data_IF_395645940490
#
_entry.id   IF_395645940490
#
_cell.length_a   1.000
_cell.length_b   1.000
_cell.length_c   1.000
_cell.angle_alpha   90.00
_cell.angle_beta   90.00
_cell.angle_gamma   90.00
#
_symmetry.space_group_name_H-M   'P 1'
#
loop_
_entity.id
_entity.type
_entity.pdbx_description
1 polymer ?
#
# COMPACT_ATOMS: atom_id res chain seq x y z
N UNK A 1 16.22 -4.77 -8.73
CA UNK A 1 14.89 -4.61 -7.56
C UNK A 1 15.20 -3.05 -6.49
N UNK A 2 16.56 -2.84 -5.82
CA UNK A 2 17.14 -1.87 -5.37
C UNK A 2 16.89 -1.03 -5.92
N UNK A 3 17.82 -0.88 -7.30
CA UNK A 3 17.90 0.24 -8.10
C UNK A 3 16.59 0.36 -8.69
N UNK A 4 16.14 -0.21 -8.90
CA UNK A 4 14.30 0.74 -9.39
C UNK A 4 13.85 0.98 -8.48
N UNK A 5 13.69 0.40 -6.93
CA UNK A 5 12.87 1.25 -6.15
C UNK A 5 13.45 2.40 -5.84
N UNK A 6 14.86 2.59 -5.75
CA UNK A 6 16.19 4.23 -5.59
C UNK A 6 15.10 5.06 -7.10
N UNK A 7 15.22 4.66 -8.04
CA UNK A 7 14.81 5.11 -9.23
C UNK A 7 13.43 5.97 -9.05
N UNK A 8 12.42 4.84 -8.82
CA UNK A 8 11.38 5.47 -8.54
C UNK A 8 11.02 6.68 -7.75
N UNK A 9 11.33 6.39 -6.13
CA UNK A 9 11.54 6.79 -4.88
C UNK A 9 12.73 8.24 -4.88
N UNK A 10 13.61 8.04 -5.12
CA UNK A 10 14.92 8.88 -5.24
C UNK A 10 14.81 8.66 -3.40
N UNK A 11 14.84 8.12 -2.81
CA UNK A 11 14.65 7.79 -0.99
C UNK A 11 15.08 6.55 -0.89
N UNK A 12 16.48 6.01 -0.52
CA UNK A 12 16.89 4.65 0.39
C UNK A 12 16.07 4.09 1.48
N UNK A 13 15.36 5.24 2.10
CA UNK A 13 14.39 4.83 3.17
C UNK A 13 13.14 4.05 2.54
N UNK A 14 12.74 4.55 1.70
CA UNK A 14 11.24 4.25 1.33
C UNK A 14 11.27 2.54 0.51
N UNK A 15 12.91 3.11 -0.07
CA UNK A 15 13.22 1.77 -1.22
C UNK A 15 13.49 0.28 -0.05
N UNK A 16 14.31 0.73 1.37
CA UNK A 16 14.72 -0.02 2.09
C UNK A 16 12.90 -0.82 2.52
N UNK A 17 11.83 -0.04 3.26
CA UNK A 17 10.34 -0.16 3.51
C UNK A 17 9.95 -0.96 2.41
N UNK A 18 9.87 -0.60 1.28
CA UNK A 18 8.97 -1.39 0.11
C UNK A 18 9.52 -3.14 0.06
N UNK A 19 11.09 -2.97 0.44
CA UNK A 19 12.00 -4.11 0.52
C UNK A 19 11.12 -5.15 1.59
N UNK A 20 10.77 -4.89 2.53
CA UNK A 20 10.52 -5.57 3.61
C UNK A 20 9.23 -6.98 3.29
N UNK A 21 8.10 -6.09 2.94
CA UNK A 21 6.66 -6.57 2.56
C UNK A 21 7.05 -7.58 1.24
N UNK A 22 7.97 -7.72 0.53
CA UNK A 22 8.36 -8.60 -0.63
C UNK A 22 9.19 -9.30 -0.55
N UNK A 23 10.37 -9.36 0.48
CA UNK A 23 11.49 -10.78 0.62
C UNK A 23 10.61 -11.16 1.53
N UNK A 24 9.41 -10.65 2.84
CA UNK A 24 8.94 -11.39 3.75
C UNK A 24 8.52 -13.02 3.52
N UNK A 25 7.60 -12.64 2.59
CA UNK A 25 7.50 -14.26 2.23
C UNK A 25 8.18 -14.91 1.45
N UNK A 26 8.68 -14.63 0.61
CA UNK A 26 9.25 -15.22 -0.41
C UNK A 26 10.86 -15.66 0.75
N UNK A 27 11.39 -15.52 1.68
CA UNK A 27 12.15 -16.07 2.70
C UNK A 27 11.19 -16.71 3.73
N UNK A 28 9.66 -16.53 3.90
CA UNK A 28 8.71 -17.21 4.51
C UNK A 28 8.44 -19.15 4.00
N UNK A 29 8.41 -18.86 2.50
CA UNK A 29 8.35 -20.22 1.64
C UNK A 29 9.72 -20.47 1.64
N UNK A 30 11.10 -20.07 1.70
CA UNK A 30 12.26 -20.55 1.29
C UNK A 30 12.61 -21.25 2.53
N UNK A 31 11.88 -20.97 3.77
CA UNK A 31 12.56 -20.88 5.37
C UNK A 31 11.44 -22.43 4.99
N UNK A 32 10.16 -22.03 4.97
CA UNK A 32 9.36 -23.51 5.71
C UNK A 32 10.14 -24.88 4.58
N UNK A 33 10.44 -24.28 3.33
CA UNK A 33 11.05 -25.33 2.66
C UNK A 33 12.37 -25.95 3.16
N UNK A 34 13.23 -25.53 3.48
CA UNK A 34 14.49 -25.74 4.19
C UNK A 34 14.18 -26.53 5.67
N UNK A 35 13.17 -25.44 6.19
CA UNK A 35 12.94 -26.29 7.89
C UNK A 35 11.98 -27.43 7.61
N UNK A 36 11.22 -28.21 6.42
CA UNK A 36 10.44 -29.33 6.34
C UNK A 36 11.47 -30.38 5.23
N UNK A 37 12.90 -30.12 5.62
CA UNK A 37 14.01 -30.69 4.81
C UNK A 37 13.73 -31.02 3.16
N UNK A 38 13.23 -30.26 2.36
CA UNK A 38 12.93 -30.10 1.51
C UNK A 38 14.31 -29.49 0.50
N UNK A 39 14.47 -29.89 -0.73
CA UNK A 39 16.12 -29.19 -1.40
C UNK A 39 16.23 -28.28 -2.32
N UNK A 40 16.44 -26.92 -1.89
CA UNK A 40 16.81 -25.62 -2.36
C UNK A 40 17.45 -26.53 -3.29
N UNK A 41 17.43 -25.98 -4.33
CA UNK A 41 17.52 -26.30 -6.11
C UNK A 41 17.37 -25.29 -6.86
N UNK A 42 18.20 -25.49 -8.46
CA UNK A 42 17.58 -24.46 -9.42
C UNK A 42 16.31 -23.48 -9.14
N UNK A 43 15.28 -24.53 -9.22
CA UNK A 43 13.96 -24.15 -9.31
C UNK A 43 13.68 -23.23 -8.03
N UNK A 44 13.85 -23.50 -7.10
CA UNK A 44 13.81 -22.55 -5.59
C UNK A 44 14.85 -21.22 -6.31
N UNK A 45 15.29 -21.02 -6.35
CA UNK A 45 16.23 -20.01 -6.56
C UNK A 45 15.18 -19.16 -8.03
N UNK A 46 15.11 -19.72 -8.87
CA UNK A 46 14.32 -19.11 -9.82
C UNK A 46 12.56 -18.79 -9.54
N UNK A 47 12.03 -19.59 -8.63
CA UNK A 47 10.87 -18.91 -7.58
C UNK A 47 10.79 -17.98 -6.52
N UNK A 48 12.64 -17.95 -6.35
CA UNK A 48 12.60 -16.73 -5.52
C UNK A 48 12.72 -15.04 -5.88
N UNK A 49 13.05 -15.43 -7.74
CA UNK A 49 13.60 -14.19 -8.43
C UNK A 49 12.50 -14.00 -8.94
N UNK A 50 11.75 -14.91 -9.23
CA UNK A 50 9.94 -14.32 -10.02
C UNK A 50 9.39 -14.00 -9.29
N UNK A 51 8.83 -14.51 -7.77
CA UNK A 51 8.45 -14.09 -6.80
C UNK A 51 8.54 -12.79 -6.34
N UNK A 52 9.72 -12.03 -5.77
CA UNK A 52 10.03 -10.57 -5.81
C UNK A 52 9.87 -10.13 -7.42
N UNK A 53 10.03 -10.11 -8.19
CA UNK A 53 9.91 -9.36 -9.12
C UNK A 53 8.12 -8.85 -8.97
N UNK A 54 7.36 -10.36 -9.41
CA UNK A 54 6.14 -9.92 -9.05
C UNK A 54 5.34 -8.88 -7.82
N UNK A 55 6.14 -9.35 -7.08
CA UNK A 55 5.45 -8.78 -5.23
C UNK A 55 6.13 -7.42 -5.23
N UNK A 56 7.18 -6.56 -5.78
CA UNK A 56 7.86 -5.59 -5.56
C UNK A 56 6.91 -4.43 -6.78
N UNK A 57 6.62 -5.07 -7.75
CA UNK A 57 5.63 -5.04 -8.55
C UNK A 57 4.09 -3.53 -7.73
N UNK A 58 3.20 -4.70 -6.96
CA UNK A 58 2.69 -4.35 -6.35
C UNK A 58 3.20 -3.19 -5.49
N UNK A 59 4.42 -3.11 -4.62
CA UNK A 59 4.89 -2.36 -4.07
C UNK A 59 4.90 -0.92 -4.38
N UNK A 60 5.35 -0.79 -5.50
CA UNK A 60 5.63 0.70 -6.74
C UNK A 60 4.53 0.77 -7.01
N UNK A 61 3.49 -0.21 -7.66
CA UNK A 61 1.79 0.70 -7.48
C UNK A 61 1.26 0.81 -6.07
N UNK A 62 1.55 0.83 -5.51
CA UNK A 62 0.75 1.21 -3.87
C UNK A 62 1.71 3.04 -3.59
N UNK A 63 2.99 2.48 -3.57
CA UNK A 63 3.09 3.66 -3.38
C UNK A 63 3.14 4.69 -4.30
N UNK A 64 3.18 4.30 -6.03
CA UNK A 64 3.03 5.49 -6.93
C UNK A 64 1.83 6.22 -6.88
N UNK A 65 0.59 5.26 -6.64
CA UNK A 65 -0.93 5.70 -6.22
C UNK A 65 -0.89 6.63 -4.50
N UNK A 66 -0.14 6.67 -4.17
CA UNK A 66 0.07 6.93 -2.45
C UNK A 66 0.90 8.47 -2.98
N UNK A 67 1.72 8.71 -3.55
CA UNK A 67 1.91 9.88 -4.31
C UNK A 67 1.01 10.83 -5.03
N UNK A 68 1.05 10.16 -5.58
CA UNK A 68 -0.06 10.82 -6.91
C UNK A 68 -1.79 11.62 -6.17
N UNK A 69 -1.77 10.59 -5.03
CA UNK A 69 -3.18 11.18 -4.13
C UNK A 69 -2.37 12.17 -3.21
N UNK A 70 -0.97 11.98 -2.96
CA UNK A 70 -0.23 13.50 -1.88
C UNK A 70 -0.06 14.41 -2.74
N UNK A 71 0.55 14.76 -4.07
CA UNK A 71 0.31 15.31 -4.93
C UNK A 71 -0.98 15.97 -5.63
N UNK A 72 -2.32 15.56 -5.11
CA UNK A 72 -3.37 16.24 -5.57
C UNK A 72 -3.75 17.00 -3.94
N UNK A 73 -3.26 17.11 -3.09
CA UNK A 73 -3.12 18.36 -2.09
C UNK A 73 -3.52 16.79 -0.83
N UNK A 74 -3.98 16.10 -0.98
CA UNK A 74 -4.49 15.45 0.55
C UNK A 74 -3.41 15.07 1.05
N UNK A 75 -4.24 15.09 2.84
CA UNK A 75 -3.18 14.79 3.70
C UNK A 75 -2.41 13.37 3.95
N UNK A 76 -1.40 13.20 3.97
CA UNK A 76 -0.94 11.75 4.45
C UNK A 76 -1.73 10.77 4.75
N UNK A 77 -2.46 11.01 5.99
CA UNK A 77 -3.16 10.21 6.25
C UNK A 77 -4.46 9.56 5.40
N UNK A 78 -5.41 10.73 4.59
CA UNK A 78 -6.07 10.55 3.85
C UNK A 78 -5.45 9.96 2.40
N UNK A 79 -4.53 9.89 1.90
CA UNK A 79 -3.83 10.01 0.60
C UNK A 79 -3.54 8.33 1.24
N UNK A 80 -3.36 7.76 2.40
CA UNK A 80 -3.22 6.33 2.54
C UNK A 80 -4.13 5.52 2.78
N UNK A 81 -5.43 6.45 3.19
CA UNK A 81 -6.64 5.60 3.48
C UNK A 81 -7.40 5.68 2.07
N UNK A 82 -7.33 6.63 1.31
CA UNK A 82 -8.08 6.38 -0.02
C UNK A 82 -7.39 5.26 -1.45
N UNK A 83 -5.53 5.59 -1.27
CA UNK A 83 -4.96 4.40 -1.71
C UNK A 83 -5.13 3.04 -1.56
N UNK A 84 -5.60 2.63 -0.06
CA UNK A 84 -5.26 1.71 0.47
C UNK A 84 -7.36 1.07 0.22
N UNK A 85 -7.88 1.82 0.02
CA UNK A 85 -9.55 1.96 -0.33
C UNK A 85 -9.32 1.06 -2.53
N UNK A 86 -8.73 1.99 -2.90
CA UNK A 86 -8.43 2.57 -4.49
C UNK A 86 -7.55 0.85 -4.79
N UNK A 87 -6.49 1.39 -4.59
CA UNK A 87 -5.18 0.68 -5.22
C UNK A 87 -5.11 -1.03 -4.37
N UNK A 88 -5.67 -0.86 -3.21
CA UNK A 88 -5.39 -2.15 -2.38
C UNK A 88 -6.70 -3.15 -3.01
N UNK A 89 -7.40 -2.63 -3.61
CA UNK A 89 -8.65 -3.79 -4.37
C UNK A 89 -8.42 -4.05 -5.59
N UNK A 90 -7.29 -3.32 -6.59
CA UNK A 90 -6.58 -3.26 -7.50
C UNK A 90 -5.64 -4.69 -7.34
N UNK A 91 -4.44 -4.33 -6.48
CA UNK A 91 -3.84 -5.48 -6.06
C UNK A 91 -4.40 -6.84 -5.87
N UNK A 92 -5.41 -6.51 -5.03
CA UNK A 92 -5.95 -8.04 -5.14
C UNK A 92 -6.55 -8.57 -6.04
N UNK A 93 -7.06 -8.13 -6.82
CA UNK A 93 -7.29 -8.71 -7.84
C UNK A 93 -6.68 -9.38 -9.19
N UNK A 94 -5.91 -7.89 -9.29
CA UNK A 94 -4.09 -8.93 -9.94
C UNK A 94 -3.29 -10.24 -9.22
N UNK A 95 -3.31 -9.99 -7.90
CA UNK A 95 -2.89 -11.29 -7.47
C UNK A 95 -3.41 -12.49 -7.54
N UNK A 96 -5.19 -12.52 -7.39
CA UNK A 96 -5.96 -13.22 -7.43
C UNK A 96 -5.62 -13.74 -9.02
N UNK A 97 -5.38 -13.03 -9.94
CA UNK A 97 -5.68 -13.59 -11.71
C UNK A 97 -4.26 -14.56 -11.78
N UNK A 98 -2.97 -13.98 -11.08
CA UNK A 98 -1.94 -14.44 -10.89
C UNK A 98 -1.91 -15.83 -10.21
N UNK A 99 -2.31 -15.76 -8.97
CA UNK A 99 -2.22 -17.31 -8.54
C UNK A 99 -3.24 -18.21 -9.40
N UNK A 100 -4.31 -17.88 -9.72
CA UNK A 100 -5.20 -18.79 -10.71
C UNK A 100 -4.25 -18.95 -11.99
N UNK A 101 -3.01 -18.46 -12.58
CA UNK A 101 -2.19 -18.64 -13.17
C UNK A 101 -1.04 -19.68 -12.89
N UNK A 102 -0.38 -19.35 -11.43
CA UNK A 102 0.15 -20.49 -11.30
C UNK A 102 -0.44 -21.68 -10.57
N UNK A 103 -1.74 -21.64 -10.13
CA UNK A 103 -2.67 -22.86 -9.96
C UNK A 103 -2.88 -23.48 -11.87
N UNK A 104 -2.57 -23.06 -12.48
CA UNK A 104 -2.38 -23.86 -13.96
C UNK A 104 -1.27 -25.10 -13.93
N UNK A 105 -0.08 -24.40 -13.18
CA UNK A 105 0.84 -25.12 -13.68
C UNK A 105 1.31 -26.27 -12.37
N UNK A 106 0.40 -25.85 -11.72
CA UNK A 106 0.15 -27.10 -10.68
C UNK A 106 -0.57 -29.00 -11.32
N UNK A 107 -1.54 -28.62 -12.54
CA UNK A 107 -1.90 -29.87 -13.65
C UNK A 107 -0.85 -30.20 -14.54
N UNK A 108 0.40 -29.72 -14.17
CA UNK A 108 1.49 -30.03 -15.43
C UNK A 108 1.67 -31.58 -14.74
N UNK A 109 2.51 -32.20 -15.51
CA UNK A 109 3.18 -33.29 -15.87
C UNK A 109 4.32 -33.77 -15.22
N UNK A 110 4.87 -32.75 -15.34
CA UNK A 110 6.89 -32.06 -15.05
C UNK A 110 6.17 -32.16 -13.34
N UNK A 111 6.67 -32.87 -12.28
CA UNK A 111 6.81 -32.22 -10.93
C UNK A 111 7.67 -30.83 -10.64
N UNK A 112 8.49 -30.55 -11.07
CA UNK A 112 9.01 -29.49 -10.80
C UNK A 112 8.36 -28.07 -11.04
N UNK A 113 7.30 -27.83 -12.40
CA UNK A 113 6.86 -27.02 -12.52
C UNK A 113 5.23 -27.03 -11.63
N UNK A 114 4.97 -28.42 -11.11
CA UNK A 114 3.71 -28.37 -9.80
C UNK A 114 4.63 -27.92 -8.58
N UNK A 115 5.48 -28.06 -7.98
CA UNK A 115 6.04 -27.40 -6.98
C UNK A 115 6.37 -25.99 -7.51
N UNK A 116 6.67 -25.45 -8.15
CA UNK A 116 6.82 -23.99 -8.33
C UNK A 116 5.37 -23.04 -8.36
N UNK A 117 4.13 -23.71 -9.59
CA UNK A 117 3.24 -23.28 -9.18
C UNK A 117 2.78 -22.99 -7.80
N UNK A 118 2.60 -24.46 -7.15
CA UNK A 118 2.09 -24.32 -5.59
C UNK A 118 2.69 -22.84 -5.12
N UNK A 119 4.44 -23.04 -5.12
CA UNK A 119 5.03 -22.45 -4.10
C UNK A 119 4.91 -20.83 -5.18
N UNK A 120 4.95 -20.38 -6.04
CA UNK A 120 4.71 -19.63 -5.96
C UNK A 120 2.99 -18.51 -5.77
N UNK A 121 2.16 -19.41 -5.96
CA UNK A 121 1.04 -19.18 -5.31
C UNK A 121 1.04 -18.62 -4.29
N UNK A 122 1.66 -19.27 -3.00
CA UNK A 122 2.03 -19.00 -1.74
C UNK A 122 2.31 -17.78 -1.42
N UNK A 123 3.75 -17.78 -2.20
CA UNK A 123 4.35 -16.79 -1.85
C UNK A 123 4.15 -15.36 -2.44
N UNK A 124 3.30 -15.50 -3.99
CA UNK A 124 2.11 -14.20 -3.92
C UNK A 124 1.09 -14.11 -2.98
N UNK A 125 0.44 -14.88 -2.52
CA UNK A 125 -0.78 -14.79 -1.22
C UNK A 125 0.21 -14.31 -0.02
N UNK A 126 1.34 -14.61 0.45
CA UNK A 126 1.84 -13.59 1.46
C UNK A 126 2.29 -12.29 0.78
N UNK A 127 2.86 -12.45 0.28
CA UNK A 127 3.63 -11.10 -0.63
C UNK A 127 2.09 -10.24 -0.78
N UNK A 128 0.91 -10.53 -1.34
CA UNK A 128 -0.04 -8.93 -0.84
C UNK A 128 -0.50 -8.93 0.06
N UNK A 129 -0.99 -9.52 0.92
CA UNK A 129 -0.77 -9.64 2.49
C UNK A 129 -0.01 -8.81 2.63
N UNK A 130 1.43 -9.06 2.78
CA UNK A 130 2.19 -8.38 3.29
C UNK A 130 2.24 -6.90 3.17
N UNK A 131 2.37 -6.93 1.82
CA UNK A 131 2.17 -5.37 0.69
C UNK A 131 0.97 -4.56 1.36
N UNK A 132 -0.32 -5.36 1.41
CA UNK A 132 -1.36 -4.43 1.99
C UNK A 132 -1.44 -4.09 3.57
N UNK A 133 -1.02 -5.31 4.16
CA UNK A 133 -1.06 -5.03 6.00
C UNK A 133 0.46 -4.27 6.61
N UNK A 134 1.75 -4.91 5.23
CA UNK A 134 3.01 -4.07 6.38
C UNK A 134 3.27 -2.93 5.41
N UNK A 135 3.07 -3.07 4.82
CA UNK A 135 3.15 -1.73 3.41
C UNK A 135 2.96 -0.47 4.44
N UNK A 136 1.59 -0.30 4.61
CA UNK A 136 0.51 1.13 5.24
C UNK A 136 1.11 1.04 6.89
N UNK A 137 1.75 0.47 7.16
CA UNK A 137 2.07 0.08 8.74
C UNK A 137 3.52 0.74 8.76
N UNK A 138 4.28 0.23 7.88
CA UNK A 138 6.35 1.03 7.65
C UNK A 138 5.56 2.23 7.57
N UNK A 139 4.97 2.61 6.31
CA UNK A 139 4.39 3.84 5.69
C UNK A 139 4.56 5.27 7.11
N UNK A 140 3.15 4.10 7.96
CA UNK A 140 2.98 5.17 9.22
C UNK A 140 3.99 5.66 10.25
N UNK A 141 4.73 4.75 10.24
CA UNK A 141 5.73 4.99 11.39
C UNK A 141 6.78 5.58 11.08
N UNK A 142 7.45 5.50 9.85
CA UNK A 142 8.27 6.71 8.87
C UNK A 142 7.40 7.98 8.86
N UNK A 143 6.71 8.27 8.21
CA UNK A 143 5.80 9.55 8.37
C UNK A 143 5.79 9.97 9.72
N UNK A 144 5.50 9.32 10.46
CA UNK A 144 5.78 10.43 12.05
C UNK A 144 7.45 10.76 12.25
N UNK A 145 8.58 10.62 11.64
CA UNK A 145 9.98 10.94 11.68
C UNK A 145 9.58 12.43 11.16
N UNK A 146 9.13 12.59 9.78
CA UNK A 146 8.81 14.41 8.98
C UNK A 146 8.32 14.81 9.56
N UNK A 147 6.73 14.80 9.91
CA UNK A 147 6.25 15.85 10.70
C UNK A 147 7.02 15.94 12.27
N UNK A 148 7.69 15.32 12.95
CA UNK A 148 8.28 15.12 14.42
C UNK A 148 9.38 16.33 14.08
N UNK A 149 9.80 16.20 12.75
CA UNK A 149 10.79 17.15 11.89
C UNK A 149 10.55 18.35 11.66
N UNK A 150 9.37 18.66 11.12
CA UNK A 150 8.76 19.70 10.56
C UNK A 150 8.06 20.45 11.92
N UNK A 151 7.56 19.64 12.94
CA UNK A 151 7.35 20.70 14.24
C UNK A 151 8.32 20.71 15.12
N UNK A 152 9.66 20.16 15.06
CA UNK A 152 10.37 20.78 15.61
C UNK A 152 11.42 21.85 15.16
N UNK A 153 10.90 21.75 14.33
CA UNK A 153 11.81 22.81 12.98
C UNK A 153 10.65 24.21 12.98
N UNK A 154 9.51 24.46 13.73
CA UNK A 154 8.44 25.48 14.37
C UNK A 154 7.41 26.10 12.94
N UNK A 155 7.51 24.87 12.51
CA UNK A 155 6.75 25.28 10.92
C UNK A 155 5.77 24.18 10.88
N UNK A 156 4.59 25.14 11.54
CA UNK A 156 3.50 23.93 11.56
C UNK A 156 2.43 25.43 11.95
N UNK A 157 2.27 26.79 11.56
CA UNK A 157 0.90 27.85 11.95
C UNK A 157 0.89 28.67 10.81
N UNK A 158 1.57 29.48 10.37
CA UNK A 158 1.91 30.55 9.40
C UNK A 158 1.45 30.52 7.63
N UNK A 159 0.97 28.88 7.42
CA UNK A 159 0.81 28.92 5.76
C UNK A 159 -0.03 27.84 5.31
N UNK A 160 -1.41 27.25 6.13
CA UNK A 160 -2.74 27.34 5.81
C UNK A 160 -3.67 28.74 5.07
N UNK A 161 -3.26 28.61 4.33
CA UNK A 161 -5.02 29.17 3.49
C UNK A 161 -6.09 28.00 3.57
N UNK A 162 -6.71 28.51 5.35
CA UNK A 162 -8.03 27.96 4.80
C UNK A 162 -8.77 28.86 3.50
N UNK A 163 -9.64 28.20 2.39
CA UNK A 163 -9.74 29.78 1.81
C UNK A 163 -11.12 30.21 3.00
N UNK A 164 -11.27 31.31 3.43
CA UNK A 164 -12.62 31.99 3.77
C UNK A 164 -13.99 31.99 4.03
N UNK A 165 -14.27 30.53 2.80
CA UNK A 165 -15.25 30.42 2.22
C UNK A 165 -16.24 29.37 2.35
N UNK A 166 -15.72 28.88 3.72
CA UNK A 166 -16.96 27.60 4.27
C UNK A 166 -17.36 27.99 5.85
N UNK A 167 -17.21 29.62 6.15
CA UNK A 167 -17.87 29.97 7.47
C UNK A 167 -19.28 30.89 6.83
N UNK A 168 -19.71 31.10 5.55
CA UNK A 168 -21.04 31.42 5.02
C UNK A 168 -21.94 30.66 4.68
N UNK A 169 -22.33 29.41 5.26
CA UNK A 169 -23.07 28.11 5.00
C UNK A 169 -23.22 27.40 6.33
N UNK A 170 -22.86 27.66 7.19
CA UNK A 170 -23.89 27.43 8.86
C UNK A 170 -25.12 27.89 8.76
N UNK A 171 -26.19 27.58 8.88
CA UNK A 171 -27.34 27.91 9.13
C UNK A 171 -27.39 28.44 10.38
N UNK A 172 -27.52 29.65 10.27
CA UNK A 172 -27.84 31.16 11.54
C UNK A 172 -28.59 30.57 11.98
N UNK A 173 -28.84 29.07 13.03
CA UNK A 173 -30.37 28.85 14.62
C UNK A 173 -30.43 30.02 14.48
N UNK A 174 -31.59 31.34 13.74
CA UNK A 174 -32.30 32.22 14.11
C UNK A 174 -33.32 31.50 15.10
N UNK A 175 -33.59 32.22 16.45
CA UNK A 175 -34.42 32.87 16.90
C UNK A 175 -36.03 32.57 16.69
N UNK A 176 -36.31 31.43 17.63
CA UNK A 176 -38.04 31.33 17.71
C UNK A 176 -38.28 32.37 18.77
N UNK A 177 -38.82 33.49 18.20
CA UNK A 177 -39.00 34.43 18.74
C UNK A 177 -40.80 35.09 18.47
N UNK A 178 -41.29 34.78 18.95
CA UNK A 178 -43.66 34.39 19.21
C UNK A 178 -44.12 36.07 18.84
N UNK A 179 -44.40 35.80 17.86
CA UNK A 179 -46.49 36.90 18.09
C UNK A 179 -46.31 38.54 17.89
N UNK A 180 -47.40 38.84 17.79
CA UNK A 180 -47.92 38.80 16.37
C UNK A 180 -48.46 40.07 16.12
N UNK A 181 -49.50 40.02 15.27
CA UNK A 181 -50.39 41.70 14.72
C UNK A 181 -50.26 41.55 13.01
N UNK A 182 -51.09 41.25 12.09
CA UNK A 182 -52.28 42.13 11.81
C UNK A 182 -52.29 43.51 10.87
N UNK A 183 -52.74 43.14 9.41
CA UNK A 183 -53.22 44.68 9.43
C UNK A 183 -53.20 44.91 7.92
N UNK A 184 -54.67 44.15 6.82
CA UNK A 184 -55.17 45.11 5.99
C UNK A 184 -54.92 44.40 4.75
N UNK A 185 -55.75 44.21 3.90
CA UNK A 185 -55.57 43.88 2.21
C UNK A 185 -56.82 43.23 1.59
#
# INVERSE_FOLDING_TARGET
MVLMALVAFRSLMLALIAMVPTVLPVLAVIGTMGWAGLPVNIATAMLASVAMGMTIDSSILYLYRLREEQAAGHSFAEALVRTHCTTGAALIVASVALVFGFCVLTRSRFLPLVHFGFLAALALLGGVIGNLVLLPLLLRLTHRREWQQLRALGIEREQLPIPASADSQLPTAGTVDKTPQVENG
#
